data_IF_384167722238
#
_entry.id   IF_384167722238
#
_cell.length_a   1.000
_cell.length_b   1.000
_cell.length_c   1.000
_cell.angle_alpha   90.00
_cell.angle_beta   90.00
_cell.angle_gamma   90.00
#
_symmetry.space_group_name_H-M   'P 1'
#
loop_
_entity.id
_entity.type
_entity.pdbx_description
1 polymer ?
#
# COMPACT_ATOMS: atom_id res chain seq x y z
N UNK A 1 7.85 15.15 2.84
CA UNK A 1 8.17 16.49 2.71
C UNK A 1 7.83 16.98 1.36
N UNK A 2 7.28 17.84 1.02
CA UNK A 2 7.09 18.98 -0.13
C UNK A 2 7.71 19.85 0.26
N UNK A 3 8.70 20.33 -1.06
CA UNK A 3 9.38 22.08 -1.41
C UNK A 3 8.85 22.64 -2.22
N UNK A 4 8.31 23.68 -1.92
CA UNK A 4 8.06 24.24 -3.55
C UNK A 4 8.68 25.74 -3.09
N UNK A 5 9.12 25.79 -4.15
CA UNK A 5 9.92 26.93 -5.01
C UNK A 5 8.71 28.07 -5.77
N UNK A 6 8.84 28.89 -5.42
CA UNK A 6 7.96 29.98 -6.43
C UNK A 6 9.00 31.14 -6.43
N UNK A 7 8.83 32.08 -7.83
CA UNK A 7 9.56 33.05 -8.03
C UNK A 7 9.32 34.57 -7.06
N UNK A 8 10.07 35.13 -7.01
CA UNK A 8 9.97 35.75 -5.20
C UNK A 8 8.85 37.18 -5.81
N UNK A 9 8.98 37.34 -7.19
CA UNK A 9 7.52 38.76 -7.07
C UNK A 9 6.19 38.10 -7.51
N UNK A 10 6.24 36.19 -7.52
CA UNK A 10 4.71 35.95 -7.09
C UNK A 10 4.38 35.92 -5.44
N UNK A 11 3.22 35.79 -5.21
CA UNK A 11 2.70 35.34 -3.70
C UNK A 11 3.29 34.29 -3.02
N UNK A 12 3.57 33.53 -2.02
CA UNK A 12 3.80 32.87 -1.14
C UNK A 12 2.87 31.95 -1.03
N UNK A 13 3.26 30.01 -0.98
CA UNK A 13 1.83 29.09 -1.60
C UNK A 13 1.81 28.92 -0.28
N UNK A 14 0.80 28.55 0.26
CA UNK A 14 -0.20 28.16 1.52
C UNK A 14 0.38 26.82 1.69
N UNK A 15 0.09 26.24 2.81
CA UNK A 15 0.25 24.94 2.56
C UNK A 15 -0.87 23.98 2.07
N UNK A 16 -0.86 22.62 1.42
CA UNK A 16 -2.03 21.93 0.77
C UNK A 16 -3.05 21.97 1.48
N UNK A 17 -4.16 22.24 1.49
CA UNK A 17 -4.80 22.03 2.33
C UNK A 17 -5.98 20.30 2.37
N UNK A 18 -5.86 19.38 3.60
CA UNK A 18 -5.84 17.94 2.91
C UNK A 18 -7.14 17.70 2.86
N UNK A 19 -7.16 16.87 1.89
CA UNK A 19 -8.58 16.68 0.80
C UNK A 19 -9.67 15.72 1.76
N UNK A 20 -9.07 14.78 2.64
CA UNK A 20 -9.87 13.94 3.74
C UNK A 20 -9.68 14.38 4.97
N UNK A 21 -10.33 15.72 5.64
CA UNK A 21 -9.68 16.35 6.66
C UNK A 21 -10.50 14.95 7.97
N UNK A 22 -11.63 14.74 7.28
CA UNK A 22 -12.54 14.02 8.55
C UNK A 22 -12.81 12.74 8.51
N UNK A 23 -12.28 12.13 7.29
CA UNK A 23 -12.38 10.78 6.76
C UNK A 23 -11.07 9.96 5.86
N UNK A 24 -10.33 9.60 6.63
CA UNK A 24 -9.30 9.15 5.43
C UNK A 24 -9.71 7.79 4.71
N UNK A 25 -9.15 7.39 3.59
CA UNK A 25 -9.66 6.64 2.96
C UNK A 25 -8.24 5.05 3.20
N UNK A 26 -8.76 4.37 3.47
CA UNK A 26 -8.43 3.33 4.08
C UNK A 26 -7.72 2.49 2.27
N UNK A 27 -7.04 1.39 2.64
CA UNK A 27 -6.87 0.10 1.43
C UNK A 27 -8.37 -0.52 0.97
N UNK A 28 -9.15 -0.84 1.92
CA UNK A 28 -10.33 -1.43 1.75
C UNK A 28 -11.10 -0.48 0.84
N UNK A 29 -11.24 1.32 1.18
CA UNK A 29 -12.17 2.06 0.19
C UNK A 29 -11.20 1.72 -1.48
N UNK A 30 -9.37 1.42 -1.74
CA UNK A 30 -9.43 1.62 -2.60
C UNK A 30 -9.55 0.63 -3.38
N UNK A 31 -9.53 -0.36 -2.38
CA UNK A 31 -9.48 -1.50 -3.44
C UNK A 31 -10.96 -2.34 -3.55
N UNK A 32 -11.90 -1.76 -2.89
CA UNK A 32 -13.41 -2.05 -3.55
C UNK A 32 -13.84 -1.16 -4.67
N UNK A 33 -13.26 -0.49 -5.50
CA UNK A 33 -13.28 0.06 -6.82
C UNK A 33 -12.97 -1.04 -7.60
N UNK A 34 -11.89 -1.99 -7.52
CA UNK A 34 -11.24 -3.46 -8.66
C UNK A 34 -12.20 -3.88 -8.46
N UNK A 35 -12.21 -4.59 -9.99
CA UNK A 35 -12.77 -5.94 -10.15
C UNK A 35 -12.17 -7.22 -9.19
N UNK A 36 -12.54 -7.72 -8.82
CA UNK A 36 -12.50 -9.40 -8.28
C UNK A 36 -11.07 -9.90 -8.41
N UNK A 37 -10.00 -9.80 -7.09
CA UNK A 37 -8.77 -10.71 -7.54
C UNK A 37 -8.87 -11.67 -8.34
N UNK A 38 -7.59 -11.60 -9.62
CA UNK A 38 -7.73 -12.55 -10.36
C UNK A 38 -8.84 -12.17 -11.72
N UNK A 39 -9.39 -11.52 -11.55
CA UNK A 39 -10.61 -11.35 -12.63
C UNK A 39 -9.71 -10.33 -14.02
N UNK A 40 -10.68 -9.79 -14.89
CA UNK A 40 -9.80 -9.26 -16.17
C UNK A 40 -10.22 -7.68 -15.51
N UNK A 41 -8.74 -6.99 -15.60
CA UNK A 41 -8.76 -5.72 -14.56
C UNK A 41 -8.28 -5.39 -13.17
N UNK A 42 -7.69 -6.65 -12.54
CA UNK A 42 -7.60 -7.23 -11.58
C UNK A 42 -6.40 -8.06 -11.46
N UNK A 43 -5.96 -8.98 -12.21
CA UNK A 43 -5.68 -9.89 -13.01
C UNK A 43 -3.38 -10.00 -13.08
N UNK A 44 -3.01 -8.73 -12.70
CA UNK A 44 -2.09 -8.16 -12.82
C UNK A 44 -0.56 -9.02 -12.11
N UNK A 45 -0.86 -10.06 -11.72
CA UNK A 45 -0.72 -11.00 -9.93
C UNK A 45 1.33 -10.82 -9.90
N UNK A 46 1.18 -10.58 -8.41
CA UNK A 46 2.83 -10.83 -8.05
C UNK A 46 2.96 -11.82 -7.94
N UNK A 47 3.85 -12.76 -8.97
CA UNK A 47 4.06 -14.59 -8.20
C UNK A 47 5.51 -14.68 -6.99
N UNK A 48 5.99 -13.89 -6.37
CA UNK A 48 6.50 -13.93 -5.61
C UNK A 48 6.18 -14.59 -4.27
N UNK A 49 6.28 -15.36 -3.78
CA UNK A 49 5.85 -16.62 -2.68
C UNK A 49 6.23 -15.93 -1.38
N UNK A 50 4.83 -16.17 -0.38
CA UNK A 50 5.27 -15.44 0.76
C UNK A 50 5.45 -16.78 1.97
N UNK A 51 6.98 -16.43 2.33
CA UNK A 51 7.20 -17.57 3.61
C UNK A 51 7.32 -16.58 5.05
N UNK A 52 7.56 -17.47 5.93
CA UNK A 52 7.61 -16.60 7.54
C UNK A 52 9.34 -16.22 7.50
N UNK A 53 9.57 -15.45 7.83
CA UNK A 53 11.26 -14.72 7.88
C UNK A 53 11.48 -15.42 9.04
N UNK A 54 12.99 -16.22 8.68
CA UNK A 54 13.92 -16.89 9.28
C UNK A 54 14.56 -16.06 11.06
N UNK A 55 14.36 -14.63 10.51
CA UNK A 55 14.25 -14.19 11.78
C UNK A 55 13.67 -12.75 11.89
N UNK A 56 12.14 -12.92 12.35
CA UNK A 56 11.27 -12.19 12.03
C UNK A 56 11.49 -10.86 13.09
N UNK A 57 11.08 -9.75 12.07
CA UNK A 57 11.56 -8.76 13.13
C UNK A 57 9.56 -7.83 14.06
N UNK A 58 9.89 -8.52 14.92
CA UNK A 58 8.39 -7.95 15.68
C UNK A 58 8.13 -6.73 16.20
N UNK A 59 7.08 -5.60 16.18
CA UNK A 59 6.96 -4.33 16.27
C UNK A 59 5.61 -4.52 16.70
N UNK A 60 5.02 -3.52 17.46
CA UNK A 60 4.39 -3.02 18.29
C UNK A 60 2.77 -3.48 17.82
N UNK A 61 2.89 -3.15 16.62
CA UNK A 61 2.10 -3.37 15.07
C UNK A 61 1.81 -4.65 14.40
N UNK A 62 0.90 -5.38 14.78
CA UNK A 62 1.21 -6.67 13.73
C UNK A 62 1.47 -6.22 11.94
N UNK A 63 0.98 -5.26 11.69
CA UNK A 63 1.31 -4.39 10.36
C UNK A 63 2.56 -3.60 10.08
N UNK A 64 3.39 -3.45 11.49
CA UNK A 64 4.45 -2.91 11.26
C UNK A 64 6.27 -3.38 11.32
N UNK A 65 5.65 -5.15 11.54
CA UNK A 65 6.75 -6.22 11.67
C UNK A 65 7.51 -6.80 10.28
N UNK A 66 8.56 -7.05 10.15
CA UNK A 66 8.89 -7.72 8.96
C UNK A 66 8.67 -9.39 9.42
N UNK A 67 7.91 -9.94 9.53
CA UNK A 67 7.40 -10.97 9.88
C UNK A 67 7.54 -12.07 8.55
N UNK A 68 7.53 -11.74 7.32
CA UNK A 68 7.85 -12.26 6.03
C UNK A 68 8.82 -11.93 5.34
N UNK A 69 8.94 -13.08 4.56
CA UNK A 69 10.44 -12.77 3.51
C UNK A 69 10.88 -11.26 2.76
N UNK A 70 11.71 -10.94 2.70
CA UNK A 70 11.94 -9.92 1.33
C UNK A 70 11.26 -8.60 2.18
N UNK A 71 10.58 -8.36 3.31
CA UNK A 71 10.17 -7.03 4.10
C UNK A 71 8.56 -6.35 3.57
N UNK A 72 8.37 -7.80 2.79
CA UNK A 72 6.67 -7.28 2.30
C UNK A 72 5.90 -7.02 3.44
N UNK A 73 5.15 -6.37 4.00
CA UNK A 73 4.16 -6.10 5.31
C UNK A 73 2.90 -6.14 5.04
N UNK A 74 1.89 -6.74 5.95
CA UNK A 74 0.68 -6.68 5.78
C UNK A 74 0.43 -5.61 5.55
N UNK A 75 -0.84 -5.17 5.09
CA UNK A 75 -1.73 -3.75 5.18
C UNK A 75 -3.06 -4.05 5.67
N UNK A 76 -3.36 -3.01 6.60
CA UNK A 76 -4.28 -2.92 7.64
C UNK A 76 -5.22 -1.95 6.65
N UNK A 77 -6.61 -3.18 6.35
CA UNK A 77 -7.37 -2.94 5.57
C UNK A 77 -8.46 -2.01 5.75
N UNK A 78 -8.44 -1.47 7.15
CA UNK A 78 -9.37 -0.69 7.53
C UNK A 78 -8.57 1.04 8.02
N UNK A 79 -6.92 1.30 7.36
CA UNK A 79 -6.49 2.32 7.61
C UNK A 79 -5.34 2.74 6.12
N UNK A 80 -4.99 3.49 6.26
CA UNK A 80 -4.48 4.68 4.94
C UNK A 80 -2.89 3.69 4.97
N UNK A 81 -2.94 3.24 3.78
CA UNK A 81 -1.53 2.43 3.14
C UNK A 81 -0.47 3.01 3.74
N UNK A 82 0.95 2.21 4.19
CA UNK A 82 1.84 2.72 4.10
C UNK A 82 2.09 2.79 2.96
N UNK A 83 3.61 4.02 3.05
CA UNK A 83 4.27 4.12 1.62
C UNK A 83 4.46 2.84 0.47
N UNK A 84 4.21 2.64 -0.21
CA UNK A 84 4.51 1.94 -1.34
C UNK A 84 5.95 1.72 -1.51
N UNK A 85 6.84 0.76 -1.55
CA UNK A 85 8.37 1.06 -2.06
C UNK A 85 8.79 0.81 -3.44
N UNK A 86 9.24 1.65 -4.42
CA UNK A 86 9.43 1.57 -5.91
C UNK A 86 10.15 0.08 -5.64
N UNK A 87 10.51 -0.31 -5.32
CA UNK A 87 11.10 -1.75 -5.37
C UNK A 87 10.00 -2.78 -4.83
N UNK A 88 8.87 -2.68 -5.25
CA UNK A 88 7.86 -3.70 -5.52
C UNK A 88 8.08 -4.81 -6.75
N UNK A 89 7.22 -5.58 -6.94
CA UNK A 89 7.47 -6.87 -7.68
C UNK A 89 7.99 -7.91 -7.56
N UNK A 90 8.07 -8.06 -6.63
CA UNK A 90 8.72 -9.30 -5.37
C UNK A 90 8.54 -9.32 -4.27
N UNK A 91 9.64 -10.13 -3.39
CA UNK A 91 9.64 -10.32 -1.63
C UNK A 91 9.02 -8.60 -1.09
N UNK A 92 9.32 -7.52 -1.64
CA UNK A 92 8.83 -6.69 -0.70
C UNK A 92 7.00 -5.45 -1.27
N UNK A 93 6.60 -6.49 -2.02
CA UNK A 93 5.46 -6.33 -2.71
C UNK A 93 4.55 -6.36 -1.03
N UNK A 94 3.57 -5.54 -0.66
CA UNK A 94 2.92 -5.55 0.54
C UNK A 94 1.86 -6.97 -0.08
N UNK A 95 1.22 -7.40 1.26
CA UNK A 95 0.22 -8.51 1.62
C UNK A 95 -1.30 -8.45 1.70
N UNK A 96 -1.59 -9.21 1.35
CA UNK A 96 -3.38 -8.85 1.66
C UNK A 96 -3.95 -10.34 2.32
N UNK A 97 -4.60 -10.26 3.27
CA UNK A 97 -5.49 -11.30 3.79
C UNK A 97 -6.67 -11.22 2.79
N UNK A 98 -7.18 -11.80 1.84
CA UNK A 98 -7.94 -11.81 0.82
C UNK A 98 -9.59 -12.16 1.32
N UNK A 99 -9.26 -13.29 2.44
CA UNK A 99 -10.59 -12.83 3.22
C UNK A 99 -11.25 -11.87 4.35
N UNK A 100 -10.40 -11.51 4.96
CA UNK A 100 -10.39 -10.09 5.48
C UNK A 100 -10.89 -8.40 4.52
N UNK A 101 -10.15 -8.50 3.53
CA UNK A 101 -11.01 -7.84 1.91
C UNK A 101 -12.12 -8.52 1.52
N UNK A 102 -12.63 -9.68 1.97
CA UNK A 102 -14.05 -9.60 0.67
C UNK A 102 -15.49 -9.85 2.59
N UNK A 103 -14.78 -10.27 3.40
CA UNK A 103 -15.39 -10.40 5.01
C UNK A 103 -15.00 -9.50 5.61
N UNK A 104 -15.36 -8.32 6.17
CA UNK A 104 -15.22 -7.26 7.05
C UNK A 104 -15.08 -7.38 8.04
N UNK A 105 -15.85 -8.50 8.86
CA UNK A 105 -16.43 -9.31 9.96
C UNK A 105 -15.25 -9.94 10.11
N UNK A 106 -13.93 -10.41 9.14
CA UNK A 106 -13.05 -11.65 9.63
C UNK A 106 -11.57 -10.89 10.16
N UNK A 107 -11.10 -10.98 11.28
CA UNK A 107 -10.21 -10.81 11.79
C UNK A 107 -8.75 -10.88 10.48
N UNK A 108 -8.18 -9.84 10.17
CA UNK A 108 -6.48 -10.39 9.37
C UNK A 108 -6.03 -11.27 10.11
N UNK A 109 -5.86 -12.74 9.85
CA UNK A 109 -5.02 -13.64 10.01
C UNK A 109 -3.37 -13.33 10.64
N UNK A 110 -2.99 -11.89 9.83
CA UNK A 110 -2.14 -11.57 10.84
C UNK A 110 -1.76 -11.08 12.25
N UNK A 111 -2.73 -10.84 12.56
CA UNK A 111 -3.09 -10.57 13.90
C UNK A 111 -3.10 -11.62 15.10
N UNK A 112 -3.68 -13.09 14.91
CA UNK A 112 -3.33 -14.04 15.60
C UNK A 112 -1.57 -14.61 15.63
N UNK A 113 -1.53 -14.54 14.23
CA UNK A 113 0.43 -15.34 14.05
C UNK A 113 0.83 -13.97 14.92
N UNK A 114 1.20 -12.73 15.06
CA UNK A 114 1.78 -11.64 15.35
C UNK A 114 1.58 -12.15 16.77
N UNK A 115 0.35 -12.03 17.95
CA UNK A 115 0.32 -12.18 19.00
C UNK A 115 1.36 -13.65 19.45
N UNK A 116 0.73 -15.21 18.52
CA UNK A 116 2.07 -16.15 18.93
C UNK A 116 2.91 -15.49 19.08
N UNK A 117 3.57 -14.84 17.82
CA UNK A 117 5.03 -14.43 18.07
C UNK A 117 5.26 -13.56 19.00
N UNK A 118 4.42 -12.75 19.59
CA UNK A 118 4.72 -12.22 20.75
C UNK A 118 4.98 -12.75 22.17
N UNK A 119 3.78 -14.08 22.18
CA UNK A 119 3.92 -14.63 23.48
C UNK A 119 4.98 -16.14 23.52
N UNK A 120 5.06 -16.72 21.89
CA UNK A 120 6.21 -17.62 22.47
C UNK A 120 7.66 -17.39 22.05
N UNK A 121 7.43 -16.23 21.01
CA UNK A 121 8.80 -16.09 20.31
C UNK A 121 8.84 -16.37 19.11
N UNK A 122 10.10 -16.38 18.23
CA UNK A 122 9.84 -16.58 16.73
C UNK A 122 10.31 -17.82 16.70
N UNK A 123 10.65 -18.77 17.52
CA UNK A 123 11.09 -19.57 17.38
C UNK A 123 10.09 -20.75 17.38
N UNK A 124 9.50 -20.83 18.59
CA UNK A 124 8.40 -21.08 18.75
C UNK A 124 6.95 -21.53 17.57
N UNK A 125 6.81 -20.94 17.16
CA UNK A 125 5.96 -20.88 15.96
C UNK A 125 6.10 -21.51 14.49
N UNK A 126 5.59 -21.93 14.13
CA UNK A 126 5.90 -22.62 12.62
C UNK A 126 4.28 -22.75 12.30
N UNK A 127 4.20 -21.28 11.39
CA UNK A 127 3.17 -21.55 10.50
C UNK A 127 3.50 -21.78 9.13
N UNK A 128 2.37 -22.34 8.82
CA UNK A 128 2.20 -22.49 7.14
C UNK A 128 1.12 -21.43 6.40
N UNK A 129 2.18 -20.86 5.42
CA UNK A 129 1.41 -19.39 5.15
C UNK A 129 -0.10 -19.80 4.79
N UNK A 130 -1.03 -19.35 5.16
CA UNK A 130 -2.57 -19.42 4.52
C UNK A 130 -2.30 -19.21 2.72
N UNK A 131 -3.26 -19.63 2.33
CA UNK A 131 -3.13 -19.21 0.45
C UNK A 131 -4.19 -18.48 0.43
N UNK A 132 -4.88 -18.25 1.24
CA UNK A 132 -6.07 -16.43 1.29
C UNK A 132 -4.58 -15.22 1.54
N UNK A 133 -3.39 -15.02 2.19
CA UNK A 133 -2.43 -14.38 2.22
C UNK A 133 -1.84 -14.42 0.87
N UNK A 134 -1.94 -13.02 0.36
CA UNK A 134 -1.62 -12.98 -1.33
C UNK A 134 -0.38 -11.60 -1.11
N UNK A 135 0.23 -11.18 -2.26
CA UNK A 135 0.68 -10.07 -2.61
C UNK A 135 -0.42 -9.03 -3.35
N UNK A 136 -0.13 -7.70 -3.32
CA UNK A 136 -0.77 -6.98 -4.03
C UNK A 136 -0.62 -7.13 -5.50
N UNK A 137 -1.27 -6.75 -6.51
CA UNK A 137 -1.50 -6.63 -7.95
C UNK A 137 -0.64 -5.12 -8.27
N UNK A 138 -1.08 -5.50 -9.32
CA UNK A 138 -0.63 -4.26 -10.07
C UNK A 138 -1.68 -2.86 -10.00
N UNK A 139 -2.88 -3.46 -10.46
CA UNK A 139 -3.96 -2.80 -10.19
C UNK A 139 -4.58 -2.36 -8.86
N UNK A 140 -3.97 -3.23 -8.11
CA UNK A 140 -4.42 -2.81 -6.24
C UNK A 140 -3.40 -1.65 -5.77
N UNK A 141 -1.54 -1.80 -6.05
CA UNK A 141 -1.01 -0.98 -6.52
C UNK A 141 -1.33 0.23 -6.97
N UNK A 142 -2.13 0.38 -7.74
CA UNK A 142 -2.27 1.78 -8.82
C UNK A 142 -3.37 2.26 -7.89
N UNK A 143 -4.38 1.30 -7.65
CA UNK A 143 -5.85 2.28 -6.61
C UNK A 143 -5.13 2.66 -5.42
N UNK A 144 -4.72 2.40 -4.76
CA UNK A 144 -3.72 2.67 -3.70
C UNK A 144 -2.95 3.84 -3.38
N UNK A 145 -1.97 4.14 -4.73
CA UNK A 145 -1.86 5.46 -4.88
C UNK A 145 -2.48 6.44 -5.57
N UNK A 146 -3.80 5.84 -5.79
CA UNK A 146 -4.67 6.79 -6.22
C UNK A 146 -4.31 7.15 -7.77
N UNK A 147 -4.01 6.77 -8.68
CA UNK A 147 -3.94 6.23 -9.95
C UNK A 147 -5.48 6.11 -10.88
N UNK A 148 -5.77 6.95 -11.54
CA UNK A 148 -7.08 6.43 -12.59
C UNK A 148 -7.18 4.51 -12.63
N UNK A 149 -8.09 4.18 -11.99
CA UNK A 149 -8.61 2.74 -12.72
C UNK A 149 -8.64 2.46 -14.53
N UNK A 150 -7.95 1.40 -14.66
CA UNK A 150 -7.80 0.90 -15.80
C UNK A 150 -6.40 1.71 -16.70
N UNK A 151 -5.67 2.04 -15.88
CA UNK A 151 -4.49 3.13 -16.35
C UNK A 151 -3.64 1.25 -16.82
N UNK A 152 -3.16 1.93 -18.21
CA UNK A 152 -2.32 0.96 -18.40
C UNK A 152 -0.66 0.85 -18.23
N UNK A 153 -0.20 0.15 -17.66
CA UNK A 153 1.25 -0.31 -17.36
C UNK A 153 2.27 -0.79 -18.52
N UNK A 154 3.41 -0.48 -18.71
CA UNK A 154 4.26 -0.66 -19.75
C UNK A 154 5.18 -1.30 -19.02
N UNK A 155 5.67 -2.53 -19.93
CA UNK A 155 6.62 -3.79 -19.44
C UNK A 155 6.66 -4.80 -18.57
N UNK A 156 7.82 -5.45 -18.21
CA UNK A 156 7.56 -6.15 -17.31
C UNK A 156 7.21 -6.44 -15.86
N UNK A 157 6.54 -7.08 -15.30
CA UNK A 157 5.72 -6.80 -13.95
C UNK A 157 6.58 -6.11 -12.94
N UNK A 158 7.91 -6.19 -12.48
CA UNK A 158 8.62 -5.41 -11.87
C UNK A 158 8.65 -4.05 -12.54
N UNK A 159 8.40 -3.37 -13.32
CA UNK A 159 9.00 -2.54 -13.96
C UNK A 159 7.28 -1.67 -13.63
N UNK A 160 6.13 -2.78 -13.79
CA UNK A 160 5.06 -1.66 -13.93
C UNK A 160 4.72 -1.42 -12.41
N UNK A 161 5.29 -2.12 -11.71
CA UNK A 161 5.26 -1.94 -9.89
C UNK A 161 6.06 -0.69 -9.80
N UNK A 162 7.35 -0.95 -10.17
CA UNK A 162 8.14 0.28 -9.89
C UNK A 162 7.79 1.44 -10.43
N UNK A 163 7.57 1.77 -11.70
CA UNK A 163 6.52 3.04 -12.08
C UNK A 163 5.42 3.79 -10.86
N UNK A 164 4.94 2.84 -10.50
CA UNK A 164 3.95 2.54 -9.57
C UNK A 164 4.56 3.44 -8.21
N UNK A 165 5.27 2.73 -7.50
CA UNK A 165 6.25 3.39 -6.04
C UNK A 165 6.73 4.50 -6.60
N UNK A 166 7.39 4.65 -7.36
CA UNK A 166 8.08 5.82 -7.61
C UNK A 166 7.57 6.94 -7.64
N UNK A 167 6.13 6.89 -8.62
CA UNK A 167 5.27 8.30 -8.39
C UNK A 167 4.97 8.80 -7.39
N UNK A 168 4.25 10.56 -7.27
CA UNK A 168 3.76 10.66 -6.73
C UNK A 168 2.38 10.40 -6.27
N UNK A 169 1.88 9.93 -5.58
CA UNK A 169 0.14 9.85 -5.58
C UNK A 169 -0.37 11.31 -6.34
N UNK A 170 -1.76 10.63 -7.61
CA UNK A 170 -1.85 11.82 -8.39
C UNK A 170 -2.93 12.99 -7.72
N UNK A 171 -3.52 12.08 -6.77
CA UNK A 171 -4.85 13.15 -5.92
C UNK A 171 -3.50 13.92 -4.53
N UNK A 172 -2.72 13.59 -4.48
CA UNK A 172 -1.53 14.43 -3.66
C UNK A 172 -0.91 15.83 -4.10
N UNK A 173 -0.39 15.01 -5.60
CA UNK A 173 0.32 16.22 -6.55
C UNK A 173 -0.99 17.09 -6.82
N UNK A 174 -2.07 17.26 -7.05
CA UNK A 174 -3.51 17.74 -7.21
C UNK A 174 -3.40 18.62 -6.17
N UNK A 175 -3.72 18.47 -4.69
CA UNK A 175 -3.54 18.85 -3.61
C UNK A 175 -2.14 19.97 -3.80
N UNK A 176 -1.00 19.94 -3.96
CA UNK A 176 0.20 20.41 -3.65
C UNK A 176 0.33 21.43 -5.16
N UNK A 177 0.14 20.50 -6.31
CA UNK A 177 -0.53 21.83 -7.42
C UNK A 177 -1.63 23.15 -6.90
N UNK A 178 -2.63 23.09 -6.10
CA UNK A 178 -3.54 23.99 -6.28
C UNK A 178 -2.87 24.74 -4.89
N UNK A 179 -1.97 24.57 -4.62
CA UNK A 179 -1.56 25.51 -3.25
C UNK A 179 -1.04 26.15 -4.29
N UNK A 180 -0.37 26.05 -5.26
CA UNK A 180 0.71 26.68 -5.87
C UNK A 180 -0.59 27.32 -6.82
N UNK A 181 -0.59 27.04 -7.47
CA UNK A 181 -2.08 27.71 -8.63
C UNK A 181 -2.64 28.88 -7.80
N UNK A 182 -3.16 28.54 -6.64
CA UNK A 182 -3.73 29.72 -5.87
C UNK A 182 -2.50 30.86 -5.54
N UNK A 183 -1.38 30.45 -4.98
CA UNK A 183 -0.43 31.89 -4.69
C UNK A 183 0.11 32.20 -6.45
N UNK A 184 0.15 31.77 -7.54
CA UNK A 184 0.33 32.50 -8.56
C UNK A 184 -0.93 33.18 -9.25
N UNK A 185 -2.10 33.03 -9.11
CA UNK A 185 -3.36 33.87 -9.57
C UNK A 185 -4.28 34.52 -8.70
N UNK A 186 -4.13 34.25 -7.37
CA UNK A 186 -4.62 35.23 -6.23
C UNK A 186 -3.85 36.30 -5.59
#
# INVERSE_FOLDING_TARGET
MFLFGIRSDCGTPEPPIPTTPSHHFSVRDALSQLPKYGTPGNNSLCSAQITTAKSPVLRRSPFAGMLFNGAGRPLNLEAPSMTLPASMGGNKTPIIDQRALEEPRIAPWIRSYHEELWSHGPTAVTSDIPPFLRRLTVEEAAAIQTFPLGMTWCGPRSAQFRQIGNAVPPRLALAAAKAVDTALNG
#
